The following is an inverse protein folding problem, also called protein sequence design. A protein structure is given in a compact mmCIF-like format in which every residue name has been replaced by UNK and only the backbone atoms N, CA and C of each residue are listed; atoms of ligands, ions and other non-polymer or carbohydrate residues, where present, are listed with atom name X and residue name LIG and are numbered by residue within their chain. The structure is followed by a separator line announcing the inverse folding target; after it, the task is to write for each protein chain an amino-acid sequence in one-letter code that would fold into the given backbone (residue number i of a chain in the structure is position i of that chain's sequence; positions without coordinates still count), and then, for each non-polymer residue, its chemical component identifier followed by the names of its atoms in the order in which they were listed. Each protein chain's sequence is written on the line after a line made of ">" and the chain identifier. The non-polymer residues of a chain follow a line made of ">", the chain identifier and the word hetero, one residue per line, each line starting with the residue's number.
data_IF_811535100711
#
_entry.id   IF_811535100711
#
_cell.length_a   1.000
_cell.length_b   1.000
_cell.length_c   1.000
_cell.angle_alpha   90.00
_cell.angle_beta   90.00
_cell.angle_gamma   90.00
#
_symmetry.space_group_name_H-M   'P 1'
#
loop_
_entity.id
_entity.type
_entity.pdbx_description
1 polymer ?
#
# COMPACT_ATOMS: atom_id res chain seq x y z
N UNK A 1 -0.17 1.88 2.87
CA UNK A 1 0.27 3.51 2.63
C UNK A 1 1.61 3.69 2.85
N UNK A 2 2.59 3.98 1.77
CA UNK A 2 4.25 4.23 2.05
C UNK A 2 3.90 5.80 1.88
N UNK A 3 5.01 6.01 2.19
CA UNK A 3 5.42 7.58 2.43
C UNK A 3 4.93 8.34 1.31
N UNK A 4 3.92 9.49 1.31
CA UNK A 4 3.34 10.43 0.35
C UNK A 4 2.50 10.10 -0.11
N UNK A 5 1.32 8.98 0.32
CA UNK A 5 0.16 8.48 0.48
C UNK A 5 -0.65 9.62 0.80
N UNK A 6 -2.09 9.92 0.43
CA UNK A 6 -3.17 10.86 0.66
C UNK A 6 -4.20 10.05 1.75
N UNK A 7 -5.15 10.68 2.07
CA UNK A 7 -6.37 10.00 2.83
C UNK A 7 -7.07 9.62 1.76
N UNK A 8 -7.33 9.24 0.56
CA UNK A 8 -8.19 9.11 -0.68
C UNK A 8 -7.58 8.24 -1.21
N UNK A 9 -6.30 8.10 -1.46
CA UNK A 9 -5.33 6.67 -1.62
C UNK A 9 -5.90 5.17 -1.45
N UNK A 10 -6.70 5.05 -0.24
CA UNK A 10 -7.59 3.79 0.34
C UNK A 10 -9.05 4.21 -0.73
N UNK A 11 -9.13 4.56 -0.59
CA UNK A 11 -10.73 4.94 -1.81
C UNK A 11 -11.68 4.11 -2.60
N UNK A 12 -10.79 3.52 -3.15
CA UNK A 12 -11.14 2.09 -3.72
C UNK A 12 -10.84 0.76 -3.17
N UNK A 13 -9.83 0.81 -2.15
CA UNK A 13 -9.94 -0.17 -1.28
C UNK A 13 -11.48 -0.26 -0.23
N UNK A 14 -11.77 0.64 -0.07
CA UNK A 14 -12.81 1.40 0.92
C UNK A 14 -13.92 0.91 0.25
N UNK A 15 -14.46 1.35 -1.25
CA UNK A 15 -15.28 0.96 -2.20
C UNK A 15 -15.42 -0.06 -2.39
N UNK A 16 -14.47 -0.70 -2.45
CA UNK A 16 -14.51 -2.32 -2.78
C UNK A 16 -15.26 -3.26 -1.72
N UNK A 17 -14.70 -2.70 -0.50
CA UNK A 17 -15.33 -3.68 0.46
C UNK A 17 -16.39 -2.85 0.69
N UNK A 18 -16.99 -1.54 1.32
CA UNK A 18 -17.55 -1.07 2.15
C UNK A 18 -18.75 -0.10 1.45
N UNK A 19 -18.39 0.03 -0.31
CA UNK A 19 -19.73 1.14 -0.85
C UNK A 19 -20.35 0.26 -1.87
N UNK A 20 -21.04 -0.92 -1.75
CA UNK A 20 -21.36 -1.80 -2.78
C UNK A 20 -22.87 -1.30 -3.96
N UNK A 21 -22.65 0.10 -3.94
CA UNK A 21 -23.86 -0.28 -5.31
C UNK A 21 -23.60 -0.26 -6.39
N UNK A 22 -22.44 -0.61 -7.01
CA UNK A 22 -22.14 -0.35 -8.73
C UNK A 22 -21.50 -1.87 -8.20
N UNK A 23 -20.57 -2.34 -7.78
CA UNK A 23 -19.28 -3.37 -7.90
C UNK A 23 -19.81 -4.40 -6.53
N UNK A 24 -19.99 -5.65 -6.46
CA UNK A 24 -19.88 -6.73 -5.30
C UNK A 24 -21.11 -5.90 -4.20
N UNK A 25 -22.29 -6.57 -4.71
CA UNK A 25 -23.35 -6.00 -3.09
C UNK A 25 -23.50 -6.60 -2.09
N UNK A 26 -22.69 -8.12 -2.34
CA UNK A 26 -22.68 -9.01 -1.27
C UNK A 26 -21.66 -8.65 -0.23
N UNK A 27 -20.67 -7.83 -0.76
CA UNK A 27 -19.85 -7.84 0.57
C UNK A 27 -19.48 -6.31 1.23
N UNK A 28 -20.54 -5.06 0.79
CA UNK A 28 -20.57 -4.26 1.81
C UNK A 28 -21.92 -4.14 2.86
N UNK A 29 -22.43 -5.61 2.66
CA UNK A 29 -23.39 -5.58 3.80
C UNK A 29 -23.13 -7.26 4.26
N UNK A 30 -21.63 -7.36 4.20
CA UNK A 30 -21.14 -8.00 5.40
C UNK A 30 -19.45 -7.70 6.02
N UNK A 31 -19.04 -6.68 5.34
CA UNK A 31 -17.38 -5.69 6.13
C UNK A 31 -18.36 -4.60 5.92
N UNK A 32 -17.30 -4.05 7.32
CA UNK A 32 -17.64 -2.56 7.58
C UNK A 32 -15.64 -2.25 7.42
N UNK A 33 -15.64 -1.34 6.64
CA UNK A 33 -13.98 -0.81 6.90
C UNK A 33 -13.75 0.53 7.45
N UNK A 34 -12.74 0.28 8.07
CA UNK A 34 -12.04 1.25 8.88
C UNK A 34 -11.06 1.83 8.37
N UNK A 35 -10.73 3.20 8.14
CA UNK A 35 -9.25 2.62 7.60
C UNK A 35 -8.49 3.69 8.92
N UNK A 36 -7.66 3.22 9.17
CA UNK A 36 -6.96 3.96 10.33
C UNK A 36 -5.61 4.66 9.41
N UNK A 37 -4.83 5.86 9.33
CA UNK A 37 -4.02 6.60 8.70
C UNK A 37 -3.13 6.89 9.28
N UNK A 38 -2.34 6.28 10.11
CA UNK A 38 -1.94 7.10 11.03
C UNK A 38 -0.24 7.61 10.54
N UNK A 39 0.02 8.19 9.73
CA UNK A 39 0.70 8.99 9.06
C UNK A 39 0.46 9.97 8.08
N UNK A 40 -0.78 10.30 8.96
CA UNK A 40 -1.54 11.93 7.91
C UNK A 40 -0.58 13.12 8.27
N UNK A 41 -0.60 13.59 7.37
CA UNK A 41 0.47 15.24 6.85
C UNK A 41 -0.69 15.86 7.61
N UNK A 42 0.09 16.38 8.81
CA UNK A 42 -0.45 17.09 10.01
C UNK A 42 0.56 18.03 11.01
N UNK A 43 0.33 18.99 11.37
CA UNK A 43 1.63 20.14 12.04
C UNK A 43 2.40 19.35 12.77
N UNK A 44 3.60 19.58 11.88
CA UNK A 44 5.11 19.95 12.94
C UNK A 44 6.35 20.27 12.20
N UNK A 45 7.35 21.00 12.56
CA UNK A 45 8.31 21.78 11.80
C UNK A 45 9.66 20.61 11.43
N UNK A 46 9.74 21.24 10.22
CA UNK A 46 10.58 21.16 9.36
C UNK A 46 12.03 20.06 9.17
N UNK A 47 12.28 19.50 7.92
CA UNK A 47 13.67 19.69 7.28
C UNK A 47 13.81 20.51 6.22
N UNK A 48 15.10 20.54 5.88
CA UNK A 48 15.64 20.96 4.73
C UNK A 48 16.77 20.32 3.63
N UNK A 49 15.66 20.18 1.97
CA UNK A 49 16.83 20.40 0.67
C UNK A 49 16.42 19.19 0.18
N UNK A 50 15.79 19.11 -1.03
CA UNK A 50 15.60 18.55 -2.31
C UNK A 50 15.95 18.81 -3.05
N UNK A 51 17.12 17.87 -3.67
CA UNK A 51 17.87 18.30 -5.38
C UNK A 51 16.99 18.04 -6.01
N UNK A 52 16.45 19.35 -7.27
CA UNK A 52 14.97 19.64 -8.02
C UNK A 52 15.47 18.84 -8.83
N UNK A 53 14.95 17.95 -9.40
CA UNK A 53 14.65 17.24 -10.94
C UNK A 53 13.18 17.66 -11.35
N UNK A 54 13.24 17.27 -12.92
CA UNK A 54 12.13 18.05 -13.95
C UNK A 54 10.97 16.81 -13.13
N UNK A 55 9.54 17.38 -13.33
CA UNK A 55 8.31 17.15 -12.70
C UNK A 55 7.92 15.35 -13.64
N UNK A 56 8.09 15.48 -14.57
CA UNK A 56 8.70 14.53 -15.52
C UNK A 56 9.58 13.06 -15.28
N UNK A 57 10.96 13.23 -15.13
CA UNK A 57 12.23 12.35 -14.43
C UNK A 57 11.72 11.83 -12.79
N UNK A 58 10.77 12.68 -12.23
CA UNK A 58 10.39 12.20 -11.05
C UNK A 58 8.69 11.80 -11.11
N UNK A 59 7.99 11.66 -11.52
CA UNK A 59 6.60 10.76 -12.54
C UNK A 59 7.67 9.86 -12.74
N UNK A 60 8.33 9.43 -13.78
CA UNK A 60 8.74 8.05 -14.05
C UNK A 60 9.24 7.73 -13.38
N UNK A 61 10.43 8.28 -12.12
CA UNK A 61 10.86 7.09 -11.62
C UNK A 61 9.98 6.68 -10.49
N UNK A 62 8.96 7.19 -10.30
CA UNK A 62 7.81 6.89 -9.28
C UNK A 62 7.10 5.83 -10.05
N UNK A 63 6.89 6.04 -11.35
CA UNK A 63 5.91 5.14 -11.46
C UNK A 63 6.91 3.74 -11.51
N UNK A 64 8.07 3.76 -12.24
CA UNK A 64 9.68 2.70 -12.18
C UNK A 64 9.21 1.67 -10.69
N UNK A 65 9.21 2.36 -9.63
CA UNK A 65 9.71 2.15 -8.14
C UNK A 65 8.59 1.50 -7.83
N UNK A 66 7.36 2.02 -7.88
CA UNK A 66 5.74 1.58 -7.54
C UNK A 66 4.57 0.73 -8.36
N UNK A 67 5.26 0.32 -9.75
CA UNK A 67 4.42 -0.50 -10.17
C UNK A 67 5.31 -1.13 -11.31
N UNK A 68 4.89 -2.36 -11.24
CA UNK A 68 5.42 -3.01 -12.85
C UNK A 68 4.98 -2.46 -14.17
N UNK A 69 5.85 -2.66 -14.82
CA UNK A 69 5.84 -1.79 -16.28
C UNK A 69 4.75 -2.46 -16.76
N UNK A 70 4.61 -3.72 -16.86
CA UNK A 70 3.23 -4.51 -17.43
C UNK A 70 1.71 -3.96 -16.92
N UNK A 71 1.40 -3.52 -15.83
CA UNK A 71 0.34 -2.89 -15.13
C UNK A 71 -0.21 -1.34 -15.79
N UNK A 72 1.52 -0.70 -16.32
CA UNK A 72 1.65 0.87 -16.47
C UNK A 72 1.26 0.87 -17.71
N UNK A 73 1.03 -0.02 -18.66
CA UNK A 73 1.07 0.05 -19.84
C UNK A 73 -0.05 -0.54 -20.27
N UNK A 74 -0.82 -1.10 -19.36
CA UNK A 74 -2.45 -1.77 -19.31
C UNK A 74 -2.92 -0.37 -19.73
N UNK A 75 -4.54 -0.52 -20.56
CA UNK A 75 -5.17 0.38 -20.53
C UNK A 75 -6.16 0.96 -19.22
N UNK A 76 -6.27 2.00 -19.24
CA UNK A 76 -7.06 2.12 -17.86
C UNK A 76 -8.13 1.67 -17.34
N UNK A 77 -8.22 0.73 -16.11
CA UNK A 77 -9.60 0.37 -15.87
C UNK A 77 -10.80 1.14 -15.63
N UNK A 78 -10.73 2.58 -15.90
CA UNK A 78 -11.85 3.28 -15.35
C UNK A 78 -11.80 3.94 -16.56
N UNK A 79 -10.79 4.02 -17.48
CA UNK A 79 -11.59 4.52 -19.23
C UNK A 79 -11.38 6.38 -19.58
N UNK A 80 -10.62 6.74 -18.33
CA UNK A 80 -10.60 8.16 -18.28
C UNK A 80 -9.22 8.94 -18.79
N UNK A 81 -8.21 7.49 -19.00
CA UNK A 81 -7.40 7.93 -19.24
C UNK A 81 -6.64 7.18 -20.43
N UNK A 82 -5.41 7.36 -21.20
CA UNK A 82 -5.09 5.99 -21.99
C UNK A 82 -4.52 4.74 -21.61
N UNK A 83 -3.75 4.83 -20.27
CA UNK A 83 -3.45 3.79 -19.47
C UNK A 83 -3.29 4.29 -17.93
N UNK A 84 -3.31 2.99 -17.70
CA UNK A 84 -2.92 3.35 -16.16
C UNK A 84 -1.95 3.91 -15.45
N UNK A 85 -0.60 4.20 -16.18
CA UNK A 85 0.32 4.89 -16.22
C UNK A 85 -0.35 6.63 -15.91
N UNK A 86 -0.92 6.61 -17.04
CA UNK A 86 -1.16 8.24 -17.80
C UNK A 86 -1.85 8.61 -16.31
N UNK A 87 -2.90 7.86 -15.65
CA UNK A 87 -4.06 7.83 -14.51
C UNK A 87 -2.97 7.98 -13.71
N UNK A 88 -2.45 7.47 -13.06
CA UNK A 88 -1.52 7.36 -12.03
C UNK A 88 -0.78 8.98 -12.22
N UNK A 89 -0.21 9.34 -12.88
CA UNK A 89 0.50 10.50 -13.35
C UNK A 89 -0.43 11.47 -13.05
N UNK A 90 -1.49 11.63 -13.65
CA UNK A 90 -2.59 12.55 -13.26
C UNK A 90 -3.05 12.75 -11.89
N UNK A 91 -3.05 11.95 -11.13
CA UNK A 91 -3.53 11.63 -9.95
C UNK A 91 -2.12 12.28 -9.22
N UNK A 92 -1.21 11.75 -9.33
CA UNK A 92 -0.12 12.71 -8.47
C UNK A 92 0.38 13.84 -8.78
N UNK A 93 0.04 14.28 -10.33
CA UNK A 93 -0.24 15.76 -9.80
C UNK A 93 -1.24 16.55 -9.58
N UNK A 94 -2.15 15.84 -9.92
CA UNK A 94 -3.16 16.60 -9.07
C UNK A 94 -2.98 16.63 -7.20
N UNK A 95 -2.31 15.68 -6.58
CA UNK A 95 -2.10 15.59 -5.51
C UNK A 95 -0.66 16.51 -4.77
N UNK A 96 -0.37 17.30 -5.73
CA UNK A 96 1.20 17.92 -5.17
C UNK A 96 0.61 19.45 -5.81
N UNK A 97 -0.55 19.29 -6.70
CA UNK A 97 -1.08 20.52 -6.47
C UNK A 97 -2.39 20.70 -5.03
N UNK A 98 -2.45 19.80 -4.63
CA UNK A 98 -3.45 20.14 -3.60
C UNK A 98 -2.33 20.43 -2.27
N UNK A 99 -1.52 22.02 -2.20
CA UNK A 99 -0.85 22.77 -1.05
C UNK A 99 -1.37 22.69 -0.04
N UNK A 100 -2.99 22.78 0.08
CA UNK A 100 -3.81 22.61 1.80
C UNK A 100 -3.34 21.21 2.33
N UNK A 101 -3.75 20.35 1.60
CA UNK A 101 -3.58 18.66 1.63
C UNK A 101 -2.75 18.13 1.66
N UNK A 102 -1.84 18.20 0.79
CA UNK A 102 -0.87 17.32 0.70
C UNK A 102 0.34 18.49 0.96
N UNK A 103 0.89 19.33 2.34
CA UNK A 103 1.82 19.96 2.81
C UNK A 103 3.10 19.27 2.52
N UNK A 104 3.73 19.37 2.33
CA UNK A 104 5.66 19.90 2.50
C UNK A 104 5.58 19.28 3.61
N UNK A 105 5.45 20.27 4.43
CA UNK A 105 5.30 19.70 5.85
C UNK A 105 5.09 18.15 6.52
N UNK A 106 3.96 17.68 6.10
CA UNK A 106 3.78 16.68 6.70
C UNK A 106 3.86 15.68 5.80
N UNK A 107 4.60 15.62 4.39
CA UNK A 107 5.31 14.51 3.98
C UNK A 107 6.62 14.52 4.63
N UNK A 108 7.23 15.14 5.05
CA UNK A 108 8.58 15.31 5.41
C UNK A 108 8.22 14.18 7.07
N UNK A 109 7.50 14.67 7.65
CA UNK A 109 6.75 13.92 8.77
C UNK A 109 6.59 12.59 8.75
N UNK A 110 6.16 12.02 7.23
CA UNK A 110 5.79 10.66 7.02
C UNK A 110 7.58 9.56 6.71
N UNK A 111 8.58 10.79 6.18
CA UNK A 111 9.42 10.41 5.62
C UNK A 111 10.37 10.17 6.91
N UNK A 112 9.97 11.07 7.98
CA UNK A 112 10.85 10.60 9.45
C UNK A 112 10.17 10.08 10.21
N UNK A 113 8.87 9.17 10.15
CA UNK A 113 8.45 8.04 10.86
C UNK A 113 8.83 6.91 10.10
N UNK A 114 9.28 6.84 8.56
CA UNK A 114 9.56 5.62 8.08
C UNK A 114 10.65 5.24 8.26
N UNK A 115 11.87 6.34 8.70
CA UNK A 115 13.25 6.00 8.94
C UNK A 115 13.39 5.96 10.37
N UNK A 116 11.93 5.74 11.40
CA UNK A 116 12.12 5.46 13.16
C UNK A 116 11.67 4.37 13.08
N UNK A 117 11.16 3.68 11.95
CA UNK A 117 10.13 2.45 12.07
C UNK A 117 10.57 0.93 12.15
N UNK A 118 11.56 0.92 12.47
CA UNK A 118 12.85 0.02 12.89
C UNK A 118 11.94 -0.87 13.72
N UNK A 119 12.18 -2.08 13.91
CA UNK A 119 11.17 -3.39 14.73
C UNK A 119 12.46 -4.44 14.75
N UNK A 120 12.96 -4.67 15.92
CA UNK A 120 14.13 -6.03 16.12
C UNK A 120 13.27 -7.12 16.22
N UNK A 121 13.70 -8.11 15.61
CA UNK A 121 13.75 -9.47 15.58
C UNK A 121 12.74 -9.76 16.67
N UNK A 122 13.36 -9.94 17.95
CA UNK A 122 12.82 -10.30 19.28
C UNK A 122 11.10 -9.51 19.50
N UNK A 123 11.27 -7.74 18.81
CA UNK A 123 9.88 -7.22 18.79
C UNK A 123 8.86 -7.50 17.56
N UNK A 124 9.38 -8.47 16.74
CA UNK A 124 8.46 -8.80 15.68
C UNK A 124 8.30 -10.05 15.98
N UNK A 125 8.94 -10.98 16.73
CA UNK A 125 8.55 -12.34 17.21
C UNK A 125 7.57 -11.66 18.46
N UNK A 126 7.59 -11.15 19.61
CA UNK A 126 6.23 -10.67 20.21
C UNK A 126 5.45 -10.25 19.69
N UNK A 127 5.39 -9.29 18.60
CA UNK A 127 4.16 -8.98 17.89
C UNK A 127 3.49 -10.53 17.53
N UNK A 128 3.98 -11.17 17.24
CA UNK A 128 3.88 -12.83 16.47
C UNK A 128 2.55 -13.14 17.44
N UNK A 129 3.36 -13.55 18.49
CA UNK A 129 2.86 -14.09 19.76
C UNK A 129 1.32 -13.47 19.98
N UNK A 130 1.57 -11.92 20.38
CA UNK A 130 0.53 -11.23 20.74
C UNK A 130 -0.83 -11.14 20.22
N UNK A 131 -0.16 -11.22 18.46
CA UNK A 131 -1.56 -10.79 17.54
C UNK A 131 -2.08 -12.33 17.30
N UNK A 132 -1.19 -13.42 17.02
CA UNK A 132 -1.76 -15.09 17.12
C UNK A 132 -1.11 -15.38 15.59
N UNK A 133 -0.03 -16.13 15.53
CA UNK A 133 0.66 -15.99 14.21
C UNK A 133 -0.45 -16.25 13.05
N UNK A 134 -1.23 -17.19 13.24
CA UNK A 134 -2.05 -17.39 12.36
C UNK A 134 -3.04 -15.95 11.46
N UNK A 135 -3.30 -15.37 12.62
CA UNK A 135 -3.67 -13.99 12.05
C UNK A 135 -2.93 -12.88 11.37
N UNK A 136 -1.90 -13.42 10.96
CA UNK A 136 -0.65 -12.57 10.00
C UNK A 136 -0.47 -13.10 8.66
N UNK A 137 -0.48 -12.03 8.00
CA UNK A 137 -0.17 -12.49 6.08
C UNK A 137 0.68 -11.41 6.03
N UNK A 138 1.97 -11.86 5.18
CA UNK A 138 3.16 -11.02 4.50
C UNK A 138 2.47 -11.61 3.22
N UNK A 139 2.46 -10.29 2.16
CA UNK A 139 2.10 -10.35 0.56
C UNK A 139 3.19 -9.69 0.74
N UNK A 140 3.65 -9.54 -0.78
CA UNK A 140 4.69 -9.10 -1.73
C UNK A 140 4.83 -9.54 -3.12
N UNK A 141 4.97 -8.73 -3.74
CA UNK A 141 5.38 -8.45 -5.32
C UNK A 141 6.87 -9.31 -5.51
N UNK A 142 7.24 -9.73 -6.91
CA UNK A 142 8.26 -10.32 -7.56
C UNK A 142 8.89 -8.81 -7.83
N UNK A 143 8.25 -8.07 -7.91
CA UNK A 143 9.04 -6.78 -9.09
C UNK A 143 9.09 -5.56 -7.70
N UNK A 144 8.66 -5.48 -6.44
CA UNK A 144 8.80 -4.55 -6.04
C UNK A 144 10.37 -4.12 -5.48
N UNK A 145 10.73 -2.79 -6.25
CA UNK A 145 11.75 -2.11 -5.89
C UNK A 145 11.63 -1.36 -5.14
N UNK A 146 10.89 -0.78 -4.05
CA UNK A 146 11.00 -0.71 -2.68
C UNK A 146 10.98 -0.56 -1.52
N UNK A 147 10.61 -1.83 -1.71
CA UNK A 147 10.65 -3.11 -0.42
C UNK A 147 11.00 -4.02 -0.90
N UNK A 148 11.96 -4.59 -1.14
CA UNK A 148 12.68 -5.65 -1.96
C UNK A 148 12.10 -7.30 -1.30
N UNK A 149 12.08 -8.02 -2.74
CA UNK A 149 11.37 -9.25 -2.32
C UNK A 149 12.00 -10.18 -0.75
N UNK A 150 13.46 -9.76 -0.74
CA UNK A 150 14.03 -9.94 0.42
C UNK A 150 14.20 -9.67 1.74
N UNK A 151 12.92 -8.63 1.95
CA UNK A 151 12.58 -7.88 3.06
C UNK A 151 11.04 -8.37 3.75
N UNK A 152 10.50 -8.76 2.60
CA UNK A 152 9.40 -9.70 2.48
C UNK A 152 9.24 -10.81 3.49
N UNK A 153 10.70 -11.79 2.90
CA UNK A 153 11.19 -13.11 3.19
C UNK A 153 11.68 -13.01 4.80
N UNK A 154 12.75 -12.08 5.44
CA UNK A 154 13.33 -11.56 6.08
C UNK A 154 12.10 -11.06 7.62
N UNK A 155 11.06 -10.89 6.82
CA UNK A 155 9.77 -9.90 7.96
C UNK A 155 9.20 -11.19 8.14
N UNK A 156 8.67 -12.29 7.44
CA UNK A 156 7.85 -13.05 7.24
C UNK A 156 8.39 -14.29 8.42
N UNK A 157 9.92 -14.13 7.85
CA UNK A 157 11.02 -15.65 8.90
C UNK A 157 10.83 -15.52 10.59
N UNK A 158 11.26 -13.91 10.95
CA UNK A 158 10.66 -13.36 11.85
C UNK A 158 9.53 -12.95 12.67
N UNK A 159 8.45 -13.09 12.09
CA UNK A 159 7.09 -13.42 12.30
C UNK A 159 7.09 -14.94 12.71
N UNK A 160 8.25 -15.71 12.56
CA UNK A 160 7.74 -17.22 12.43
C UNK A 160 7.99 -17.88 11.66
N UNK A 161 6.85 -17.56 10.21
CA UNK A 161 6.93 -18.29 9.30
C UNK A 161 5.71 -19.42 9.35
N UNK A 162 5.96 -20.38 8.29
CA UNK A 162 4.59 -21.45 8.17
C UNK A 162 4.88 -21.82 9.81
N UNK A 163 5.47 -22.38 9.79
CA UNK A 163 5.95 -23.56 11.00
C UNK A 163 5.09 -22.96 12.19
N UNK A 164 5.15 -22.06 12.13
CA UNK A 164 4.06 -20.93 13.40
C UNK A 164 2.75 -19.90 13.39
N UNK A 165 2.34 -20.12 11.72
CA UNK A 165 0.89 -20.35 11.38
C UNK A 165 0.71 -19.04 10.58
N UNK A 166 2.19 -18.63 10.28
CA UNK A 166 2.09 -17.45 9.12
C UNK A 166 2.06 -17.32 8.13
N UNK A 167 0.83 -16.66 7.11
CA UNK A 167 1.18 -17.00 6.06
C UNK A 167 1.63 -15.84 5.04
N UNK A 168 2.54 -16.49 4.16
CA UNK A 168 2.98 -15.71 2.78
C UNK A 168 2.03 -15.87 1.79
N UNK A 169 2.58 -14.85 1.46
CA UNK A 169 1.72 -14.73 -0.49
C UNK A 169 2.48 -13.81 -1.35
N UNK A 170 3.21 -14.45 -2.25
CA UNK A 170 4.10 -13.65 -3.07
C UNK A 170 3.48 -13.90 -4.66
N UNK A 171 3.57 -12.59 -5.05
CA UNK A 171 2.80 -12.61 -6.63
C UNK A 171 3.67 -11.86 -7.40
N UNK A 172 3.78 -13.20 -8.39
CA UNK A 172 4.58 -13.13 -9.48
C UNK A 172 4.05 -11.92 -10.76
N UNK A 173 5.04 -10.83 -11.01
CA UNK A 173 4.83 -10.06 -11.68
C UNK A 173 4.48 -8.68 -11.37
N UNK A 174 3.92 -8.85 -10.01
CA UNK A 174 3.60 -7.29 -9.15
C UNK A 174 4.87 -6.80 -8.46
N UNK A 175 4.38 -5.32 -9.00
CA UNK A 175 5.54 -4.40 -7.74
C UNK A 175 4.79 -4.09 -6.31
N UNK A 176 5.39 -3.04 -5.88
CA UNK A 176 5.14 -2.24 -4.55
C UNK A 176 3.66 -1.76 -4.35
N UNK A 177 2.88 -1.61 -5.78
CA UNK A 177 1.46 -1.30 -5.68
C UNK A 177 0.31 -2.00 -5.98
N UNK A 178 0.71 -3.37 -5.02
CA UNK A 178 0.00 -4.48 -5.51
C UNK A 178 -1.79 -4.45 -4.85
N UNK A 179 -2.05 -3.81 -4.27
CA UNK A 179 -3.55 -2.86 -4.09
C UNK A 179 -4.12 -2.54 -5.09
N UNK A 180 -3.83 -1.98 -6.05
CA UNK A 180 -3.85 -1.50 -7.08
C UNK A 180 -3.50 -2.36 -8.62
N UNK A 181 -2.29 -2.83 -8.56
CA UNK A 181 -2.30 -3.93 -9.57
C UNK A 181 -2.71 -5.10 -9.66
N UNK A 182 -3.45 -5.50 -8.16
CA UNK A 182 -3.98 -7.09 -8.21
C UNK A 182 -5.07 -6.75 -7.38
N UNK A 183 -5.72 -5.35 -7.76
CA UNK A 183 -7.15 -5.20 -6.92
C UNK A 183 -8.16 -5.84 -6.58
N UNK A 184 -8.57 -6.76 -7.83
CA UNK A 184 -9.94 -7.66 -7.95
C UNK A 184 -9.59 -9.08 -6.39
N UNK A 185 -8.67 -9.21 -7.44
CA UNK A 185 -7.90 -10.60 -6.37
C UNK A 185 -7.43 -10.48 -4.86
N UNK A 186 -6.59 -9.47 -4.53
CA UNK A 186 -6.35 -8.91 -3.51
C UNK A 186 -7.39 -8.18 -2.70
N UNK A 187 -8.68 -7.82 -3.35
CA UNK A 187 -10.17 -7.78 -2.19
C UNK A 187 -10.06 -9.10 -2.00
N UNK A 188 -10.07 -10.24 -3.20
CA UNK A 188 -10.50 -11.55 -2.08
C UNK A 188 -9.41 -12.36 -1.13
N UNK A 189 -8.39 -11.79 -1.80
CA UNK A 189 -7.15 -12.61 -0.45
C UNK A 189 -7.39 -11.88 0.80
N UNK A 190 -7.75 -10.77 0.72
CA UNK A 190 -7.74 -10.42 2.20
C UNK A 190 -9.39 -10.68 2.65
N UNK A 191 -10.05 -10.53 2.13
CA UNK A 191 -11.71 -11.36 2.11
C UNK A 191 -11.70 -12.83 2.64
N UNK A 192 -10.74 -13.28 2.02
CA UNK A 192 -10.77 -15.15 2.54
C UNK A 192 -9.90 -15.03 3.87
N UNK A 193 -9.25 -14.47 4.03
CA UNK A 193 -8.26 -13.97 5.38
C UNK A 193 -8.97 -13.69 6.44
N UNK A 194 -9.48 -12.73 5.75
CA UNK A 194 -10.77 -12.09 7.46
C UNK A 194 -11.52 -13.61 7.41
N UNK A 195 -12.05 -14.37 6.53
CA UNK A 195 -12.95 -15.41 6.82
C UNK A 195 -12.40 -16.56 7.65
N UNK A 196 -11.07 -16.71 6.84
CA UNK A 196 -10.09 -17.68 7.92
C UNK A 196 -9.62 -17.76 9.10
N UNK A 197 -9.70 -16.28 9.12
CA UNK A 197 -9.37 -15.83 11.07
C UNK A 197 -10.63 -16.09 12.09
N UNK A 198 -11.78 -15.77 11.42
CA UNK A 198 -12.89 -16.01 12.50
C UNK A 198 -12.72 -14.86 13.59
N UNK A 199 -12.35 -13.74 13.08
CA UNK A 199 -12.77 -12.39 13.69
C UNK A 199 -14.03 -11.58 13.65
N UNK A 200 -15.01 -11.91 14.04
CA UNK A 200 -15.92 -11.07 14.59
C UNK A 200 -16.32 -10.33 16.18
#
# INVERSE_FOLDING_TARGET
>A
MGLGGFKNSWQRQSKDFGHGQNTNRDQSTKYSCLVFDNRGVGESDKPLARIPKSKDVELTNLKARIFSQAWLDEPDAEGHFPTNGDRFAAQELKKRQDTDGYTRTGFICQAIAAGWHHKSPKQLEELGDKVGRERIQVVHGTLDRMITPLHGDLLFERLGGKEKGVTMVVVEGKSHGLAMEWRRDFTKLIGGFVEKTGVF
#
